data_IF_199888216468
#
_entry.id   IF_199888216468
#
_cell.length_a   1.000
_cell.length_b   1.000
_cell.length_c   1.000
_cell.angle_alpha   90.00
_cell.angle_beta   90.00
_cell.angle_gamma   90.00
#
_symmetry.space_group_name_H-M   'P 1'
#
loop_
_entity.id
_entity.type
_entity.pdbx_description
1 polymer ?
#
# COMPACT_ATOMS: atom_id res chain seq x y z
N UNK A 1 13.29 -6.16 -6.36
CA UNK A 1 12.23 -6.56 -5.14
C UNK A 1 11.26 -6.77 -5.72
N UNK A 2 10.07 -7.87 -5.20
CA UNK A 2 8.81 -8.04 -5.84
C UNK A 2 8.40 -7.19 -5.77
N UNK A 3 6.91 -6.92 -6.50
CA UNK A 3 6.30 -5.46 -6.52
C UNK A 3 5.06 -5.95 -6.20
N UNK A 4 4.48 -5.23 -4.81
CA UNK A 4 2.73 -5.32 -4.48
C UNK A 4 2.07 -4.19 -4.83
N UNK A 5 0.68 -4.60 -4.89
CA UNK A 5 -0.32 -3.57 -4.77
C UNK A 5 -1.29 -3.67 -3.77
N UNK A 6 -1.49 -2.67 -3.09
CA UNK A 6 -2.12 -2.62 -1.52
C UNK A 6 -3.03 -1.82 -1.94
N UNK A 7 -4.60 -2.24 -2.38
CA UNK A 7 -5.73 -1.32 -2.09
C UNK A 7 -6.26 -1.04 -0.54
N UNK A 8 -6.94 -0.41 -0.48
CA UNK A 8 -7.43 0.64 1.19
C UNK A 8 -8.58 1.06 1.04
N UNK A 9 -9.35 1.12 1.74
CA UNK A 9 -10.30 1.93 1.85
C UNK A 9 -10.45 2.25 3.86
N UNK A 10 -10.41 4.23 3.74
CA UNK A 10 -10.51 4.57 5.26
C UNK A 10 -11.78 4.19 5.69
N UNK A 11 -11.85 3.71 7.53
CA UNK A 11 -13.30 4.38 8.19
C UNK A 11 -13.39 5.86 7.98
N UNK A 12 -15.09 5.86 8.18
CA UNK A 12 -15.48 7.23 8.21
C UNK A 12 -14.89 8.36 9.19
N UNK A 13 -14.48 7.82 10.36
CA UNK A 13 -14.01 8.60 11.16
C UNK A 13 -12.33 9.18 10.48
N UNK A 14 -12.01 8.35 9.59
CA UNK A 14 -10.34 8.42 9.29
C UNK A 14 -10.77 9.48 8.02
N UNK A 15 -11.80 9.34 7.02
CA UNK A 15 -12.05 10.73 6.67
C UNK A 15 -12.71 11.73 7.09
N UNK A 16 -13.52 11.78 8.07
CA UNK A 16 -13.44 13.30 8.81
C UNK A 16 -12.04 13.99 9.42
N UNK A 17 -11.46 13.08 9.98
CA UNK A 17 -10.18 13.87 10.01
C UNK A 17 -9.36 14.42 8.94
N UNK A 18 -9.57 13.27 8.22
CA UNK A 18 -8.42 14.09 6.97
C UNK A 18 -8.56 15.17 6.15
N UNK A 19 -10.20 15.01 6.01
CA UNK A 19 -10.91 16.42 5.83
C UNK A 19 -10.80 17.87 6.66
N UNK A 20 -10.27 17.76 7.80
CA UNK A 20 -10.44 18.53 8.91
C UNK A 20 -8.91 19.34 8.86
N UNK A 21 -8.38 17.99 8.26
CA UNK A 21 -6.83 18.46 8.72
C UNK A 21 -6.21 17.78 7.82
N UNK A 22 -6.16 18.11 6.29
CA UNK A 22 -5.45 17.39 5.66
C UNK A 22 -3.87 17.11 5.59
N UNK A 23 -3.33 15.62 5.39
CA UNK A 23 -2.22 15.12 5.36
C UNK A 23 -1.18 14.86 4.03
N UNK A 24 -0.46 14.87 3.75
CA UNK A 24 0.09 14.01 2.37
C UNK A 24 0.75 12.71 3.20
N UNK A 25 0.12 11.74 3.17
CA UNK A 25 0.05 10.39 3.72
C UNK A 25 1.06 9.42 2.93
N UNK A 26 1.04 9.86 1.73
CA UNK A 26 2.39 9.58 1.16
C UNK A 26 3.99 9.00 1.86
N UNK A 27 3.96 10.57 2.22
CA UNK A 27 5.44 10.84 2.97
C UNK A 27 5.58 9.54 4.14
N UNK A 28 4.50 10.04 5.13
CA UNK A 28 4.06 8.76 6.37
C UNK A 28 4.19 7.04 5.75
N UNK A 29 3.83 6.63 4.78
CA UNK A 29 3.92 5.41 4.12
C UNK A 29 5.24 5.33 3.28
N UNK A 30 5.63 6.39 3.01
CA UNK A 30 7.08 6.12 2.52
C UNK A 30 8.34 5.54 3.47
N UNK A 31 8.47 6.62 4.63
CA UNK A 31 9.03 6.10 5.40
C UNK A 31 8.57 4.89 6.31
N UNK A 32 7.47 4.46 6.61
CA UNK A 32 7.35 2.76 7.28
C UNK A 32 7.37 1.70 6.23
N UNK A 33 7.69 2.17 5.18
CA UNK A 33 8.35 0.69 4.16
C UNK A 33 9.66 1.23 3.84
N UNK A 34 10.11 2.15 3.76
CA UNK A 34 11.72 2.38 3.81
C UNK A 34 12.05 1.76 5.32
N UNK A 35 11.63 2.35 6.12
CA UNK A 35 12.40 1.52 7.62
C UNK A 35 12.42 -0.20 7.67
N UNK A 36 11.10 -0.72 6.53
CA UNK A 36 11.20 -1.91 6.73
C UNK A 36 12.20 -2.35 5.87
N UNK A 37 12.95 -2.01 5.14
CA UNK A 37 14.08 -2.26 4.10
C UNK A 37 13.06 -2.12 2.68
N UNK A 38 11.89 -2.00 2.19
CA UNK A 38 10.74 -1.38 0.86
C UNK A 38 10.72 -0.12 0.57
N UNK A 39 10.82 -0.62 -0.50
CA UNK A 39 10.45 1.45 -1.52
C UNK A 39 9.28 1.33 -1.81
N UNK A 40 8.75 2.87 -1.72
CA UNK A 40 7.34 3.23 -2.05
C UNK A 40 7.30 3.47 -3.51
N UNK A 41 6.51 2.89 -4.64
CA UNK A 41 6.69 3.43 -5.69
C UNK A 41 5.77 4.60 -5.74
N UNK A 42 4.47 4.62 -5.62
CA UNK A 42 3.58 5.70 -5.33
C UNK A 42 2.41 4.74 -4.60
N UNK A 43 1.52 6.34 -4.22
CA UNK A 43 0.16 6.51 -3.71
C UNK A 43 -0.51 6.53 -4.68
N UNK A 44 -2.13 6.53 -4.71
CA UNK A 44 -3.15 7.34 -5.22
C UNK A 44 -4.35 6.69 -4.72
N UNK A 45 -5.26 7.83 -4.82
CA UNK A 45 -6.74 7.41 -4.38
C UNK A 45 -7.47 7.46 -5.90
N UNK A 46 -8.31 6.30 -5.56
CA UNK A 46 -9.36 6.64 -6.70
C UNK A 46 -10.64 6.34 -5.98
N UNK A 47 -11.36 5.93 -6.86
CA UNK A 47 -12.81 5.85 -6.87
C UNK A 47 -13.37 4.12 -6.95
N UNK A 48 -14.55 3.63 -6.60
CA UNK A 48 -14.62 2.30 -6.70
C UNK A 48 -15.12 1.51 -4.77
N UNK A 49 -15.05 0.44 -4.97
CA UNK A 49 -14.94 0.10 -3.79
C UNK A 49 -13.98 0.03 -2.69
N UNK A 50 -12.73 0.44 -3.00
CA UNK A 50 -11.53 0.92 -2.18
C UNK A 50 -11.48 2.68 -2.57
N UNK A 51 -11.07 3.19 -1.42
CA UNK A 51 -10.21 4.73 -1.36
C UNK A 51 -9.09 4.88 -2.46
N UNK A 52 -8.34 3.97 -1.97
CA UNK A 52 -6.93 4.29 -2.68
C UNK A 52 -6.28 2.69 -2.58
N UNK A 53 -4.84 2.74 -3.65
CA UNK A 53 -3.99 2.33 -3.51
C UNK A 53 -2.76 2.58 -3.27
N UNK A 54 -1.67 1.53 -2.92
CA UNK A 54 -0.03 1.98 -2.68
C UNK A 54 0.34 0.90 -3.49
N UNK A 55 1.37 1.23 -4.36
CA UNK A 55 2.28 0.36 -5.06
C UNK A 55 3.62 0.50 -4.54
N UNK A 56 4.45 -0.68 -3.82
CA UNK A 56 5.38 -0.59 -3.42
C UNK A 56 6.32 -1.76 -3.78
N UNK A 57 7.35 -1.94 -3.14
CA UNK A 57 8.26 -3.33 -3.54
C UNK A 57 8.93 -3.65 -2.05
N UNK A 58 8.55 -4.75 -2.16
CA UNK A 58 9.55 -5.00 -0.40
C UNK A 58 10.44 -6.49 -0.72
N UNK A 59 11.51 -6.54 0.57
CA UNK A 59 12.47 -7.83 -0.24
C UNK A 59 11.83 -9.28 -0.04
N UNK A 60 10.97 -9.18 0.09
CA UNK A 60 10.26 -10.54 0.19
C UNK A 60 8.49 -10.75 0.87
N UNK A 61 7.73 -11.74 0.41
CA UNK A 61 6.39 -11.65 0.95
C UNK A 61 5.86 -11.42 2.67
N UNK A 62 6.91 -11.57 3.66
CA UNK A 62 6.91 -11.46 5.26
C UNK A 62 6.82 -9.61 5.04
N UNK A 63 7.93 -9.13 4.60
CA UNK A 63 8.36 -8.08 4.45
C UNK A 63 7.20 -7.19 4.09
N UNK A 64 6.48 -7.37 3.13
CA UNK A 64 5.62 -6.53 2.62
C UNK A 64 4.32 -7.04 3.39
N UNK A 65 4.07 -7.84 3.80
CA UNK A 65 3.19 -8.27 5.00
C UNK A 65 3.30 -7.34 6.17
N UNK A 66 4.41 -7.42 6.80
CA UNK A 66 5.20 -6.48 7.77
C UNK A 66 4.45 -4.94 7.70
N UNK A 67 4.60 -4.22 6.33
CA UNK A 67 4.10 -3.16 5.41
C UNK A 67 2.29 -3.01 5.79
N UNK A 68 1.87 -3.70 5.23
CA UNK A 68 0.51 -3.81 5.61
C UNK A 68 -0.11 -3.50 6.71
N UNK A 69 0.41 -4.88 7.72
CA UNK A 69 0.08 -4.82 9.20
C UNK A 69 0.64 -3.48 9.56
N UNK A 70 1.47 -3.28 9.71
CA UNK A 70 1.98 -1.54 10.21
C UNK A 70 1.10 -0.46 9.56
N UNK A 71 0.71 -0.34 8.35
CA UNK A 71 -0.12 0.66 7.90
C UNK A 71 -1.93 -0.07 8.33
N UNK A 72 -2.33 -0.45 8.84
CA UNK A 72 -3.42 -1.24 8.93
C UNK A 72 -3.98 -1.10 10.84
N UNK A 73 -2.68 -1.53 11.40
CA UNK A 73 -2.79 -1.53 12.78
C UNK A 73 -3.39 -0.35 13.59
N UNK A 74 -3.17 0.62 13.05
CA UNK A 74 -3.91 1.87 13.66
C UNK A 74 -4.97 2.04 13.85
N UNK A 75 -6.01 1.29 12.58
CA UNK A 75 -7.45 1.65 12.79
C UNK A 75 -7.82 2.60 12.01
N UNK A 76 -7.22 3.30 11.24
CA UNK A 76 -7.81 4.07 10.17
C UNK A 76 -8.10 3.27 8.58
N UNK A 77 -7.75 2.05 8.67
CA UNK A 77 -8.14 1.12 7.64
C UNK A 77 -9.30 0.23 8.11
N UNK A 78 -10.58 0.64 7.06
CA UNK A 78 -11.58 -0.50 7.49
C UNK A 78 -11.53 -1.58 6.62
N UNK A 79 -10.87 -1.87 5.46
CA UNK A 79 -10.62 -2.56 4.31
C UNK A 79 -9.39 -3.16 3.64
N UNK A 80 -8.63 -3.88 3.55
CA UNK A 80 -7.74 -3.50 2.39
C UNK A 80 -7.69 -5.14 1.91
N UNK A 81 -7.19 -4.92 0.35
CA UNK A 81 -6.47 -5.78 -0.50
C UNK A 81 -5.29 -6.14 -0.83
N UNK A 82 -4.20 -6.75 -0.37
CA UNK A 82 -2.63 -6.69 -0.90
C UNK A 82 -2.62 -8.14 -2.18
N UNK A 83 -2.14 -7.63 -3.26
CA UNK A 83 -1.98 -8.54 -5.04
C UNK A 83 -0.27 -8.16 -4.38
N UNK A 84 0.24 -9.52 -4.71
CA UNK A 84 1.66 -9.15 -5.15
C UNK A 84 1.46 -9.29 -6.76
N UNK A 85 2.38 -8.85 -7.44
CA UNK A 85 2.44 -7.96 -8.97
C UNK A 85 3.40 -8.88 -9.42
N UNK A 86 3.15 -8.95 -10.62
CA UNK A 86 4.72 -9.71 -11.59
C UNK A 86 4.70 -8.23 -12.46
N UNK A 87 5.82 -7.89 -13.33
CA UNK A 87 6.16 -7.32 -14.41
C UNK A 87 6.07 -7.95 -15.70
N UNK A 88 5.83 -6.76 -16.40
CA UNK A 88 5.88 -7.52 -17.81
C UNK A 88 6.94 -8.80 -18.77
N UNK A 89 7.97 -8.36 -18.08
CA UNK A 89 9.30 -9.22 -17.94
C UNK A 89 9.50 -10.96 -16.87
N UNK A 90 8.97 -10.31 -15.94
CA UNK A 90 8.73 -11.61 -15.10
C UNK A 90 7.81 -12.80 -16.11
N UNK A 91 6.03 -12.13 -16.40
CA UNK A 91 5.41 -12.96 -16.42
C UNK A 91 5.95 -13.72 -18.13
N UNK A 92 6.98 -12.60 -19.03
CA UNK A 92 7.71 -12.81 -20.27
C UNK A 92 8.52 -14.13 -20.42
N UNK A 93 9.49 -14.13 -18.73
CA UNK A 93 10.37 -15.48 -18.67
C UNK A 93 9.58 -16.39 -18.07
N UNK A 94 8.32 -16.60 -17.51
CA UNK A 94 7.44 -17.77 -17.06
C UNK A 94 6.77 -18.66 -18.50
N UNK A 95 6.38 -17.96 -19.45
CA UNK A 95 6.05 -18.10 -20.79
C UNK A 95 6.85 -19.39 -21.32
N UNK A 96 8.32 -18.77 -21.62
CA UNK A 96 9.04 -19.67 -21.73
C UNK A 96 9.20 -20.99 -21.54
#
# INVERSE_FOLDING_TARGET
MPLYMLQFAYTPEAWAALTKNPQNRAEGVATMIQNLGGRLVDVYYCFGEYDGLVLYEAPDDVTATAAVLAGVSPGHIKASRTTRLMTVQEAMDAMR
#
